data_IF_036433904662
#
_entry.id   IF_036433904662
#
_cell.length_a   1.000
_cell.length_b   1.000
_cell.length_c   1.000
_cell.angle_alpha   90.00
_cell.angle_beta   90.00
_cell.angle_gamma   90.00
#
_symmetry.space_group_name_H-M   'P 1'
#
loop_
_entity.id
_entity.type
_entity.pdbx_description
1 polymer ?
#
# COMPACT_ATOMS: atom_id res chain seq x y z
N UNK A 1 -1.65 -0.85 12.69
CA UNK A 1 -1.95 -0.70 11.15
C UNK A 1 -2.85 0.40 11.33
N UNK A 2 -2.60 1.71 10.74
CA UNK A 2 -3.56 3.05 10.92
C UNK A 2 -5.00 2.75 10.39
N UNK A 3 -5.40 2.30 9.41
CA UNK A 3 -6.52 1.75 8.93
C UNK A 3 -7.44 0.75 10.16
N UNK A 4 -6.76 0.24 10.89
CA UNK A 4 -7.64 -0.62 11.90
C UNK A 4 -8.66 0.96 13.00
N UNK A 5 -7.06 1.78 12.99
CA UNK A 5 -7.81 2.81 13.97
C UNK A 5 -8.66 3.81 13.89
N UNK A 6 -9.21 3.89 12.16
CA UNK A 6 -9.91 4.45 11.79
C UNK A 6 -11.20 3.83 11.38
N UNK A 7 -11.31 2.66 11.13
CA UNK A 7 -12.76 2.16 10.82
C UNK A 7 -13.75 2.23 11.77
N UNK A 8 -14.08 2.66 13.16
CA UNK A 8 -14.28 2.53 14.03
C UNK A 8 -15.46 4.20 13.79
N UNK A 9 -14.44 5.34 13.08
CA UNK A 9 -14.83 6.32 12.82
C UNK A 9 -15.51 6.27 11.22
N UNK A 10 -15.60 5.36 10.56
CA UNK A 10 -16.24 5.16 9.20
C UNK A 10 -17.60 4.85 9.52
N UNK A 11 -18.99 5.54 8.45
CA UNK A 11 -20.23 5.03 8.94
C UNK A 11 -20.47 3.83 8.63
N UNK A 12 -21.18 3.07 9.51
CA UNK A 12 -21.36 1.33 9.72
C UNK A 12 -21.39 1.00 7.77
N UNK A 13 -22.83 1.83 7.34
CA UNK A 13 -22.96 1.36 5.57
C UNK A 13 -21.72 1.17 5.19
N UNK A 14 -20.83 2.55 5.24
CA UNK A 14 -19.51 2.67 4.38
C UNK A 14 -18.65 1.51 4.29
N UNK A 15 -18.83 1.06 5.73
CA UNK A 15 -18.01 -0.36 6.35
C UNK A 15 -18.09 -1.55 5.24
N UNK A 16 -19.25 -1.38 5.21
CA UNK A 16 -19.75 -3.04 4.25
C UNK A 16 -19.43 -2.61 2.73
N UNK A 17 -19.00 -1.04 2.16
CA UNK A 17 -18.36 -0.98 1.02
C UNK A 17 -17.55 -0.80 0.94
N UNK A 18 -17.01 0.36 0.51
CA UNK A 18 -15.89 1.07 0.69
C UNK A 18 -14.78 0.79 1.81
N UNK A 19 -15.28 0.74 3.06
CA UNK A 19 -14.17 0.03 4.06
C UNK A 19 -13.61 -1.21 3.82
N UNK A 20 -14.71 -2.13 3.67
CA UNK A 20 -14.69 -3.57 3.57
C UNK A 20 -13.40 -3.62 2.45
N UNK A 21 -13.58 -2.64 1.41
CA UNK A 21 -12.49 -2.77 -0.20
C UNK A 21 -11.14 -2.08 0.23
N UNK A 22 -11.08 -1.56 1.19
CA UNK A 22 -10.17 -0.78 1.66
C UNK A 22 -9.00 -1.57 2.39
N UNK A 23 -10.16 -2.24 3.07
CA UNK A 23 -9.59 -3.10 4.33
C UNK A 23 -9.02 -4.14 3.49
N UNK A 24 -9.26 -4.87 2.22
CA UNK A 24 -9.13 -5.75 1.59
C UNK A 24 -8.17 -5.98 0.91
N UNK A 25 -7.64 -4.36 0.58
CA UNK A 25 -6.20 -4.14 -0.36
C UNK A 25 -5.12 -3.56 0.54
N UNK A 26 -5.64 -3.32 1.89
CA UNK A 26 -4.41 -3.39 3.13
C UNK A 26 -3.81 -4.83 2.99
N UNK A 27 -4.67 -5.72 3.54
CA UNK A 27 -4.23 -7.08 3.00
C UNK A 27 -3.80 -7.87 2.12
N UNK A 28 -4.42 -7.50 1.17
CA UNK A 28 -3.21 -8.23 -0.29
C UNK A 28 -2.32 -7.03 -0.21
N UNK A 29 -2.05 -6.09 0.24
CA UNK A 29 -0.62 -5.21 0.23
C UNK A 29 0.46 -5.95 0.93
N UNK A 30 -0.21 -6.36 2.46
CA UNK A 30 0.59 -7.36 3.24
C UNK A 30 0.97 -8.51 2.43
N UNK A 31 0.25 -8.98 1.68
CA UNK A 31 0.75 -10.56 1.65
C UNK A 31 1.23 -10.54 0.51
N UNK A 32 0.91 -9.64 -0.87
CA UNK A 32 2.10 -9.47 -1.79
C UNK A 32 3.56 -8.95 -1.41
N UNK A 33 3.69 -8.11 -0.44
CA UNK A 33 5.00 -7.94 0.40
C UNK A 33 5.68 -8.98 0.98
N UNK A 34 4.82 -9.72 1.43
CA UNK A 34 5.77 -11.11 2.06
C UNK A 34 6.28 -11.91 1.46
N UNK A 35 5.29 -11.87 -0.11
CA UNK A 35 5.69 -12.77 -1.12
C UNK A 35 6.96 -12.22 -1.96
N UNK A 36 6.92 -10.82 -2.42
CA UNK A 36 7.76 -10.38 -2.62
C UNK A 36 9.12 -10.38 -1.91
N UNK A 37 9.26 -10.60 -0.66
CA UNK A 37 10.54 -10.84 0.37
C UNK A 37 11.33 -12.27 0.12
N UNK A 38 10.23 -13.36 0.10
CA UNK A 38 10.53 -14.66 0.14
C UNK A 38 10.63 -15.30 -1.49
N UNK A 39 10.22 -14.57 -2.44
CA UNK A 39 10.40 -15.50 -3.52
C UNK A 39 11.36 -14.92 -4.71
N UNK A 40 11.35 -15.95 -5.50
CA UNK A 40 12.64 -15.99 -6.19
C UNK A 40 12.84 -14.89 -6.98
N UNK A 41 14.50 -14.61 -6.82
CA UNK A 41 14.98 -13.17 -7.40
C UNK A 41 14.13 -12.54 -8.83
N UNK A 42 14.43 -13.77 -9.62
CA UNK A 42 14.07 -13.58 -10.90
C UNK A 42 12.49 -13.05 -11.02
N UNK A 43 11.91 -13.16 -9.90
CA UNK A 43 10.23 -13.04 -10.24
C UNK A 43 9.98 -11.43 -8.60
N UNK A 44 11.52 -11.11 -8.23
CA UNK A 44 11.03 -9.89 -7.21
C UNK A 44 10.39 -9.28 -7.60
N UNK A 45 10.98 -8.21 -8.66
CA UNK A 45 10.81 -6.80 -9.51
C UNK A 45 8.88 -7.15 -10.17
N UNK A 46 8.91 -8.33 -10.36
CA UNK A 46 7.46 -8.17 -10.66
C UNK A 46 6.38 -8.18 -10.07
N UNK A 47 6.92 -9.15 -8.49
CA UNK A 47 6.09 -8.84 -7.35
C UNK A 47 5.71 -7.51 -6.92
N UNK A 48 6.83 -6.63 -6.92
CA UNK A 48 7.22 -5.51 -6.25
C UNK A 48 6.34 -4.54 -7.80
N UNK A 49 6.37 -4.59 -8.73
CA UNK A 49 5.30 -3.68 -9.53
C UNK A 49 4.26 -4.01 -8.97
N UNK A 50 3.76 -5.55 -8.41
CA UNK A 50 2.30 -5.90 -8.36
C UNK A 50 1.66 -4.79 -6.75
N UNK A 51 2.91 -5.02 -5.91
CA UNK A 51 2.89 -4.30 -4.77
C UNK A 51 2.65 -2.91 -4.77
N UNK A 52 3.25 -2.10 -5.71
CA UNK A 52 3.00 -0.69 -6.17
C UNK A 52 1.61 -0.49 -6.84
N UNK A 53 1.22 -1.93 -7.56
CA UNK A 53 0.03 -1.48 -8.39
C UNK A 53 -1.57 -1.47 -6.80
N UNK A 54 -1.32 -2.22 -6.24
CA UNK A 54 -1.92 -2.44 -4.92
C UNK A 54 -1.89 -1.02 -4.34
N UNK A 55 -0.89 -0.80 -4.13
CA UNK A 55 -0.75 0.56 -3.07
C UNK A 55 -1.35 1.73 -3.75
N UNK A 56 -0.86 1.39 -5.04
CA UNK A 56 -1.89 3.21 -5.77
C UNK A 56 -2.89 2.97 -6.07
N UNK A 57 -3.96 1.49 -6.27
CA UNK A 57 -5.29 1.27 -6.03
C UNK A 57 -5.73 1.73 -4.43
N UNK A 58 -5.19 1.23 -3.49
CA UNK A 58 -5.38 1.99 -1.82
C UNK A 58 -5.46 3.24 -2.27
N UNK A 59 -4.56 4.12 -2.20
CA UNK A 59 -4.50 5.28 -2.34
C UNK A 59 -5.63 5.79 -3.21
N UNK A 60 -6.32 5.30 -4.21
CA UNK A 60 -7.39 5.86 -4.96
C UNK A 60 -8.76 5.56 -4.05
N UNK A 61 -8.51 4.20 -3.27
CA UNK A 61 -10.01 4.40 -2.76
C UNK A 61 -10.04 5.12 -1.31
N UNK A 62 -8.75 5.49 -0.90
CA UNK A 62 -8.60 6.61 0.66
C UNK A 62 -9.34 8.43 -0.28
N UNK A 63 -9.03 8.20 -0.92
CA UNK A 63 -9.24 10.12 -1.50
C UNK A 63 -10.85 9.32 -1.84
N UNK A 64 -11.43 8.52 -2.55
CA UNK A 64 -12.63 8.51 -2.71
C UNK A 64 -13.43 8.63 -1.30
N UNK A 65 -13.00 7.70 0.20
CA UNK A 65 -13.69 7.96 1.07
C UNK A 65 -13.46 9.23 1.52
N UNK A 66 -12.56 9.64 1.54
CA UNK A 66 -12.39 11.26 1.50
C UNK A 66 -13.13 12.07 0.90
N UNK A 67 -13.29 11.93 0.12
CA UNK A 67 -14.44 12.97 -1.21
C UNK A 67 -15.48 12.88 -0.47
N UNK A 68 -15.81 11.16 -0.12
CA UNK A 68 -17.41 10.84 0.26
C UNK A 68 -17.64 11.74 1.87
N UNK A 69 -16.41 12.03 2.13
CA UNK A 69 -16.25 12.68 4.02
C UNK A 69 -17.11 11.67 5.06
N UNK A 70 -16.24 10.29 4.39
CA UNK A 70 -16.09 8.84 5.19
C UNK A 70 -15.10 9.11 6.42
N UNK A 71 -14.33 10.01 6.05
CA UNK A 71 -12.57 10.02 7.06
C UNK A 71 -12.38 11.19 6.91
N UNK A 72 -12.32 11.84 8.12
CA UNK A 72 -11.70 12.89 8.45
C UNK A 72 -10.74 13.73 7.83
N UNK A 73 -10.23 15.18 7.31
CA UNK A 73 -9.10 14.97 6.53
C UNK A 73 -7.76 14.79 7.45
N UNK A 74 -7.95 14.91 8.84
CA UNK A 74 -6.59 14.63 9.98
C UNK A 74 -6.31 12.91 9.56
N UNK A 75 -6.88 11.82 9.18
CA UNK A 75 -7.05 10.69 8.93
C UNK A 75 -6.57 10.47 7.62
N UNK A 76 -7.41 11.34 6.87
CA UNK A 76 -6.77 11.23 5.28
C UNK A 76 -5.16 11.37 5.22
N UNK A 77 -4.97 12.90 5.76
CA UNK A 77 -3.60 13.19 5.56
C UNK A 77 -2.75 12.12 6.52
N UNK A 78 -2.99 11.53 7.28
CA UNK A 78 -1.79 10.90 8.12
C UNK A 78 -1.40 9.27 7.14
N UNK A 79 -2.69 8.57 6.78
CA UNK A 79 -2.96 7.48 6.00
C UNK A 79 -2.42 7.94 4.88
N UNK A 80 -2.28 9.14 3.99
CA UNK A 80 -2.09 9.23 2.71
C UNK A 80 -0.02 9.67 2.95
N UNK A 81 0.46 10.22 4.20
CA UNK A 81 1.77 10.06 4.28
C UNK A 81 2.34 8.80 4.49
N UNK A 82 1.72 7.84 5.15
CA UNK A 82 2.10 6.83 5.35
C UNK A 82 2.24 6.00 4.21
N UNK A 83 1.32 5.98 3.37
CA UNK A 83 1.01 4.87 2.07
C UNK A 83 2.38 5.72 1.24
N UNK A 84 2.71 7.13 0.98
CA UNK A 84 3.24 7.41 0.41
C UNK A 84 5.16 7.13 0.87
N UNK A 85 5.23 7.18 2.24
CA UNK A 85 6.39 6.35 2.88
C UNK A 85 7.00 4.76 2.24
N UNK A 86 5.77 3.90 2.25
CA UNK A 86 5.79 2.83 1.69
C UNK A 86 5.82 2.72 -0.10
N UNK A 87 5.16 3.71 -0.58
CA UNK A 87 5.48 3.35 -2.19
C UNK A 87 6.74 3.85 -2.12
N UNK A 88 7.35 5.07 -1.30
CA UNK A 88 9.48 5.23 -1.75
C UNK A 88 9.84 3.48 -1.38
N UNK A 89 9.73 3.06 -0.60
CA UNK A 89 10.24 1.80 -0.12
C UNK A 89 10.25 0.71 -1.15
N UNK A 90 9.26 0.58 -1.81
CA UNK A 90 8.78 -0.19 -3.01
C UNK A 90 9.58 0.23 -4.22
N UNK A 91 9.62 1.77 -4.53
CA UNK A 91 10.09 2.03 -5.61
C UNK A 91 11.97 2.26 -5.55
N UNK A 92 11.93 2.08 -3.98
CA UNK A 92 13.83 2.01 -4.12
C UNK A 92 14.23 0.10 -4.39
N UNK A 93 12.97 -0.08 -3.76
CA UNK A 93 13.56 -2.05 -3.71
C UNK A 93 13.79 -2.41 -5.32
N UNK A 94 12.83 -1.69 -6.50
CA UNK A 94 12.24 -2.01 -7.38
C UNK A 94 13.48 -1.42 -8.24
N UNK A 95 14.24 0.18 -7.80
CA UNK A 95 15.40 0.53 -8.76
C UNK A 95 16.35 -0.58 -8.42
N UNK A 96 16.85 -0.29 -7.23
CA UNK A 96 17.48 -1.60 -6.78
C UNK A 96 17.69 -2.88 -7.55
N UNK A 97 17.06 -3.31 -7.39
CA UNK A 97 17.07 -4.94 -8.40
C UNK A 97 17.21 -4.41 -10.04
N UNK A 98 16.96 -3.17 -10.15
CA UNK A 98 17.19 -3.06 -11.53
C UNK A 98 18.47 -3.02 -12.08
N UNK A 99 19.19 -2.65 -11.07
CA UNK A 99 20.89 -1.53 -11.17
C UNK A 99 21.21 -2.90 -10.96
N UNK A 100 21.97 -3.89 -11.71
CA UNK A 100 22.71 -4.85 -11.26
C UNK A 100 24.37 -4.22 -10.82
N UNK A 101 24.97 -3.35 -11.55
CA UNK A 101 25.42 -2.63 -10.79
C UNK A 101 25.85 -2.03 -8.72
N UNK A 102 24.73 -1.38 -8.86
CA UNK A 102 24.58 -1.33 -7.27
C UNK A 102 24.36 -2.36 -6.27
N UNK A 103 23.63 -3.33 -6.77
CA UNK A 103 23.60 -4.78 -6.38
C UNK A 103 24.65 -5.59 -6.11
N UNK A 104 25.51 -5.39 -7.12
CA UNK A 104 26.92 -6.20 -6.71
C UNK A 104 27.55 -5.38 -5.46
N UNK A 105 27.64 -4.45 -5.72
CA UNK A 105 28.25 -3.21 -4.74
C UNK A 105 27.60 -3.75 -3.28
N UNK A 106 26.48 -3.93 -3.01
CA UNK A 106 25.44 -4.56 -2.01
C UNK A 106 25.92 -6.00 -1.17
N UNK A 107 26.60 -6.63 -1.82
CA UNK A 107 27.12 -7.78 -1.65
C UNK A 107 28.71 -7.32 -1.24
#
# INVERSE_FOLDING_TARGET
>A
MIWVSIVPHIAKGARYTIGSRIENKFLDLLELSYIAYFIEKEKKEEKITECILVLDTLKFLISVAWEGKLISNAHCENVALKLEEVGKMFGGWKKNLANPEKKNRDM
#
